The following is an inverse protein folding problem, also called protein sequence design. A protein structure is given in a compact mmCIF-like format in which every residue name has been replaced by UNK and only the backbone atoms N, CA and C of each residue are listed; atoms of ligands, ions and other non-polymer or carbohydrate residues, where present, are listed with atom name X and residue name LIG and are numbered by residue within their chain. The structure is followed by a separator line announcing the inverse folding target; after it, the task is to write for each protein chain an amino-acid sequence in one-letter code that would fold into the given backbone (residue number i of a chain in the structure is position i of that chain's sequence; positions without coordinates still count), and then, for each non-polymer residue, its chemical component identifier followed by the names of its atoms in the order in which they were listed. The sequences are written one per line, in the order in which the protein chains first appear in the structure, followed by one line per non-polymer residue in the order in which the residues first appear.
data_IF_433752922529
#
_entry.id   IF_433752922529
#
_cell.length_a   1.000
_cell.length_b   1.000
_cell.length_c   1.000
_cell.angle_alpha   90.00
_cell.angle_beta   90.00
_cell.angle_gamma   90.00
#
_symmetry.space_group_name_H-M   'P 1'
#
loop_
_entity.id
_entity.type
_entity.pdbx_description
1 polymer ?
#
# COMPACT_ATOMS: atom_id res chain seq x y z
N UNK A 1 -20.74 -10.72 9.30
CA UNK A 1 -22.20 -10.72 9.27
C UNK A 1 -22.60 -12.04 10.67
N UNK A 2 -21.58 -13.16 10.56
CA UNK A 2 -21.93 -13.89 11.64
C UNK A 2 -21.99 -14.07 12.90
N UNK A 3 -21.15 -12.72 13.48
CA UNK A 3 -20.87 -12.31 14.95
C UNK A 3 -21.99 -12.17 15.53
N UNK A 4 -22.92 -11.05 14.58
CA UNK A 4 -24.07 -10.40 14.90
C UNK A 4 -25.51 -11.10 15.01
N UNK A 5 -25.53 -12.32 14.28
CA UNK A 5 -26.65 -13.23 14.09
C UNK A 5 -26.16 -14.00 15.08
N UNK A 6 -25.33 -14.55 15.91
CA UNK A 6 -24.87 -15.51 17.27
C UNK A 6 -25.52 -14.73 17.90
N UNK A 7 -24.73 -13.81 18.32
CA UNK A 7 -25.73 -13.01 19.54
C UNK A 7 -27.07 -12.64 19.97
N UNK A 8 -27.69 -12.20 18.64
CA UNK A 8 -29.26 -12.15 18.83
C UNK A 8 -29.99 -13.22 18.94
N UNK A 9 -29.22 -14.79 18.13
CA UNK A 9 -30.17 -16.05 18.31
C UNK A 9 -29.53 -16.63 19.72
N UNK A 10 -28.62 -16.28 20.35
CA UNK A 10 -28.55 -16.19 21.48
C UNK A 10 -28.99 -16.08 22.51
N UNK A 11 -29.78 -14.81 22.36
CA UNK A 11 -30.29 -14.03 23.02
C UNK A 11 -32.10 -14.20 23.08
N UNK A 12 -32.26 -14.57 21.71
CA UNK A 12 -33.70 -14.89 21.47
C UNK A 12 -33.84 -16.37 22.46
N UNK A 13 -32.91 -17.29 22.18
CA UNK A 13 -32.86 -18.70 22.94
C UNK A 13 -33.29 -18.16 24.86
N UNK A 14 -32.69 -17.07 24.57
CA UNK A 14 -32.44 -17.02 26.17
C UNK A 14 -33.83 -16.52 26.66
N UNK A 15 -34.58 -15.01 26.10
CA UNK A 15 -35.93 -14.66 26.12
C UNK A 15 -36.93 -15.92 26.06
N UNK A 16 -36.73 -16.63 25.28
CA UNK A 16 -37.48 -17.93 25.11
C UNK A 16 -37.56 -19.27 26.39
N UNK A 17 -36.41 -19.56 26.35
CA UNK A 17 -35.97 -20.32 27.93
C UNK A 17 -36.25 -19.44 29.26
N UNK A 18 -36.45 -18.22 29.38
CA UNK A 18 -36.81 -17.59 30.60
C UNK A 18 -38.26 -17.51 30.57
N UNK A 19 -39.16 -17.28 29.22
CA UNK A 19 -40.62 -17.14 29.35
C UNK A 19 -41.32 -18.91 29.73
N UNK A 20 -40.26 -19.88 29.55
CA UNK A 20 -41.03 -21.37 29.19
C UNK A 20 -40.73 -21.23 31.13
N UNK A 21 -39.53 -20.57 31.55
CA UNK A 21 -39.20 -20.89 32.56
C UNK A 21 -40.46 -20.28 34.35
N UNK A 22 -40.66 -18.96 33.24
CA UNK A 22 -41.95 -18.78 34.35
C UNK A 22 -43.04 -19.06 34.23
N UNK A 23 -43.80 -20.02 32.76
CA UNK A 23 -45.12 -20.70 33.14
C UNK A 23 -44.92 -21.94 33.92
N UNK A 24 -44.02 -22.80 33.95
CA UNK A 24 -44.00 -23.28 34.84
C UNK A 24 -43.51 -23.53 36.09
N UNK A 25 -43.09 -22.55 36.86
CA UNK A 25 -42.80 -21.68 38.12
C UNK A 25 -44.13 -21.52 38.56
N UNK A 26 -45.56 -21.34 37.69
CA UNK A 26 -47.05 -21.05 38.06
C UNK A 26 -47.57 -21.97 38.87
N UNK A 27 -46.80 -23.01 38.94
CA UNK A 27 -47.41 -24.45 39.40
C UNK A 27 -46.77 -25.34 40.47
N UNK A 28 -45.63 -24.57 41.15
CA UNK A 28 -45.07 -24.94 42.35
C UNK A 28 -44.66 -24.13 43.24
N UNK A 29 -45.21 -24.05 44.26
CA UNK A 29 -44.66 -23.17 45.50
C UNK A 29 -43.63 -21.80 44.97
N UNK A 30 -43.99 -20.46 45.70
CA UNK A 30 -43.28 -19.31 45.46
C UNK A 30 -41.70 -19.69 45.66
N UNK A 31 -40.81 -19.28 45.44
CA UNK A 31 -39.12 -19.01 45.76
C UNK A 31 -38.95 -17.90 46.19
N UNK A 32 -38.71 -18.30 48.12
CA UNK A 32 -38.35 -17.40 49.17
C UNK A 32 -37.44 -16.51 49.12
N UNK A 33 -36.47 -16.12 48.06
CA UNK A 33 -35.55 -15.36 47.77
C UNK A 33 -35.53 -14.16 46.74
N UNK A 34 -36.09 -12.89 47.61
CA UNK A 34 -36.10 -11.40 47.07
C UNK A 34 -35.24 -11.33 45.59
N UNK A 35 -34.05 -11.95 45.88
CA UNK A 35 -33.16 -11.99 44.78
C UNK A 35 -33.22 -12.27 43.80
N UNK A 36 -34.04 -13.32 43.31
CA UNK A 36 -34.68 -14.35 42.20
C UNK A 36 -35.37 -13.10 41.69
N UNK A 37 -36.33 -12.69 41.82
CA UNK A 37 -37.01 -11.43 41.36
C UNK A 37 -36.40 -10.37 40.68
N UNK A 38 -35.20 -9.98 41.34
CA UNK A 38 -34.76 -8.35 40.68
C UNK A 38 -34.06 -8.90 39.39
N UNK A 39 -33.83 -10.22 39.15
CA UNK A 39 -32.93 -10.05 37.83
C UNK A 39 -33.71 -10.65 36.66
N UNK A 40 -35.15 -10.97 36.76
CA UNK A 40 -35.70 -11.73 35.98
C UNK A 40 -36.91 -10.68 35.44
N UNK A 41 -36.97 -9.01 35.48
CA UNK A 41 -37.84 -8.22 35.58
C UNK A 41 -38.03 -7.85 33.95
N UNK A 42 -38.79 -7.19 33.00
CA UNK A 42 -38.87 -6.89 32.16
C UNK A 42 -37.91 -5.35 32.12
N UNK A 43 -37.59 -5.07 32.92
CA UNK A 43 -36.38 -3.68 33.19
C UNK A 43 -35.29 -3.99 32.71
N UNK A 44 -34.79 -5.15 33.70
CA UNK A 44 -33.38 -5.75 33.50
C UNK A 44 -33.57 -6.04 31.88
N UNK A 45 -34.41 -6.41 31.21
CA UNK A 45 -33.98 -7.61 29.95
C UNK A 45 -34.13 -5.90 29.05
N UNK A 46 -34.23 -5.12 29.31
CA UNK A 46 -34.26 -3.80 28.75
C UNK A 46 -32.76 -2.73 28.62
N UNK A 47 -32.76 -3.12 29.94
CA UNK A 47 -31.49 -2.03 30.42
C UNK A 47 -30.19 -2.98 29.70
N UNK A 48 -30.58 -4.56 29.71
CA UNK A 48 -29.15 -5.23 29.28
C UNK A 48 -29.84 -4.79 27.82
N UNK A 49 -30.49 -5.00 26.79
CA UNK A 49 -30.48 -4.51 25.40
C UNK A 49 -30.12 -3.71 24.66
N UNK A 50 -30.65 -2.34 25.70
CA UNK A 50 -29.68 -1.01 25.36
C UNK A 50 -28.38 -1.19 25.68
N UNK A 51 -27.40 -1.36 26.81
CA UNK A 51 -26.06 -1.57 26.77
C UNK A 51 -25.62 -2.13 25.54
N UNK A 52 -26.10 -3.46 25.64
CA UNK A 52 -25.90 -4.04 23.93
C UNK A 52 -25.88 -3.48 22.70
N UNK A 53 -26.56 -2.69 22.60
CA UNK A 53 -26.79 -1.62 21.34
C UNK A 53 -25.84 -0.68 21.61
N UNK A 54 -25.74 -0.46 22.84
CA UNK A 54 -24.83 0.75 23.03
C UNK A 54 -23.27 0.39 22.94
N UNK A 55 -22.83 -0.74 23.45
CA UNK A 55 -21.47 -1.69 23.36
C UNK A 55 -21.15 -1.76 21.81
N UNK A 56 -22.25 -2.26 21.06
CA UNK A 56 -22.11 -2.66 19.50
C UNK A 56 -21.96 -1.09 18.37
N UNK A 57 -22.29 -0.15 18.76
CA UNK A 57 -22.77 1.07 18.48
C UNK A 57 -21.26 1.31 18.71
N UNK A 58 -20.54 1.28 19.68
CA UNK A 58 -19.03 2.04 20.06
C UNK A 58 -18.43 1.43 19.20
N UNK A 59 -18.44 -0.27 19.80
CA UNK A 59 -17.32 -1.56 18.08
C UNK A 59 -17.45 -0.54 17.23
N UNK A 60 -18.86 -0.07 16.37
CA UNK A 60 -18.91 0.04 14.79
C UNK A 60 -18.05 1.38 14.77
N UNK A 61 -18.09 2.20 15.47
CA UNK A 61 -17.31 3.92 15.61
C UNK A 61 -16.19 3.41 15.56
N UNK A 62 -15.41 2.89 16.44
CA UNK A 62 -13.94 2.49 16.81
C UNK A 62 -13.44 1.57 15.38
N UNK A 63 -14.09 0.78 14.89
CA UNK A 63 -13.61 0.12 13.64
C UNK A 63 -13.97 0.56 12.53
N UNK A 64 -15.15 1.35 12.62
CA UNK A 64 -14.79 2.57 11.25
C UNK A 64 -13.79 4.04 11.20
N UNK A 65 -13.38 4.11 12.25
CA UNK A 65 -12.15 4.72 12.25
C UNK A 65 -10.84 4.29 12.51
N UNK A 66 -10.70 2.95 12.82
CA UNK A 66 -9.01 2.54 12.86
C UNK A 66 -9.35 1.96 11.40
N UNK A 67 -10.15 1.66 10.43
CA UNK A 67 -9.79 1.61 9.34
C UNK A 67 -9.74 2.72 8.22
N UNK A 68 -10.60 3.96 8.49
CA UNK A 68 -10.44 4.99 8.08
C UNK A 68 -8.78 5.72 7.98
N UNK A 69 -7.98 5.45 9.44
CA UNK A 69 -6.86 5.83 9.76
C UNK A 69 -6.13 5.22 9.05
N UNK A 70 -6.02 3.80 8.56
CA UNK A 70 -5.35 3.41 8.02
C UNK A 70 -5.37 3.59 6.40
N UNK A 71 -6.51 3.51 5.79
CA UNK A 71 -6.78 3.85 4.62
C UNK A 71 -6.31 5.33 4.56
N UNK A 72 -6.05 6.09 4.86
CA UNK A 72 -5.77 7.33 5.01
C UNK A 72 -4.19 7.90 5.08
N UNK A 73 -3.53 6.67 6.12
CA UNK A 73 -2.02 6.23 6.13
C UNK A 73 -1.52 5.71 5.08
N UNK A 74 -2.06 4.70 4.17
CA UNK A 74 -1.89 4.36 2.70
C UNK A 74 -2.29 5.51 1.48
N UNK A 75 -2.95 6.27 1.09
CA UNK A 75 -3.33 7.41 0.32
C UNK A 75 -2.47 8.84 0.63
N UNK A 76 -1.54 8.72 1.58
CA UNK A 76 -1.10 9.49 1.90
C UNK A 76 0.80 9.65 0.94
N UNK A 77 1.15 8.41 0.60
CA UNK A 77 2.93 8.41 -0.15
C UNK A 77 2.36 8.25 -1.42
N UNK A 78 2.67 8.78 -1.63
CA UNK A 78 2.89 9.47 -3.17
C UNK A 78 4.43 9.21 -3.86
N UNK A 79 4.91 7.72 -3.90
CA UNK A 79 6.16 7.44 -4.76
C UNK A 79 6.28 8.25 -5.89
N UNK A 80 7.30 8.73 -6.34
CA UNK A 80 7.71 9.67 -7.40
C UNK A 80 9.50 9.19 -7.85
N UNK A 81 8.82 8.45 -9.20
CA UNK A 81 9.89 7.86 -9.77
C UNK A 81 11.02 8.86 -10.97
N UNK A 82 12.04 9.14 -11.21
CA UNK A 82 12.82 9.43 -11.70
C UNK A 82 12.88 9.02 -12.99
N UNK A 83 12.15 9.53 -14.33
CA UNK A 83 12.16 8.80 -15.16
C UNK A 83 13.58 9.21 -15.64
N UNK A 84 13.97 7.31 -16.76
CA UNK A 84 15.17 7.98 -16.88
C UNK A 84 16.46 8.58 -16.15
N UNK A 85 16.09 8.68 -15.35
CA UNK A 85 17.31 8.90 -13.67
C UNK A 85 17.06 10.46 -13.74
N UNK A 86 15.94 11.44 -14.57
CA UNK A 86 15.95 12.91 -14.50
C UNK A 86 16.23 13.61 -15.39
N UNK A 87 15.71 13.05 -16.90
CA UNK A 87 16.22 12.89 -18.14
C UNK A 87 15.41 14.89 -18.38
N UNK A 88 15.11 15.39 -17.48
CA UNK A 88 14.67 16.78 -17.60
C UNK A 88 15.50 17.93 -17.05
N UNK A 89 16.74 17.27 -16.29
CA UNK A 89 17.68 18.14 -15.69
C UNK A 89 18.87 18.15 -16.10
N UNK A 90 19.24 16.28 -16.58
CA UNK A 90 20.76 15.81 -16.83
C UNK A 90 20.36 15.07 -18.39
N UNK A 91 21.55 14.77 -18.63
CA UNK A 91 21.00 13.78 -19.76
C UNK A 91 21.06 12.27 -19.66
N UNK A 92 19.49 11.73 -20.14
CA UNK A 92 19.24 10.55 -19.57
C UNK A 92 19.81 9.35 -20.15
N UNK A 93 19.73 8.30 -18.56
CA UNK A 93 20.29 6.77 -18.44
C UNK A 93 21.63 7.51 -18.59
N UNK A 94 22.42 8.40 -17.45
CA UNK A 94 23.77 8.39 -17.23
C UNK A 94 23.54 8.43 -15.69
N UNK A 95 25.18 8.59 -14.98
CA UNK A 95 25.72 8.58 -13.79
C UNK A 95 25.05 10.26 -13.83
N UNK A 96 25.13 11.40 -13.95
CA UNK A 96 24.57 12.90 -13.80
C UNK A 96 23.21 12.51 -13.92
N UNK A 97 22.71 11.84 -14.46
CA UNK A 97 20.95 11.61 -14.15
C UNK A 97 20.36 10.95 -12.99
N UNK A 98 21.19 9.86 -12.80
CA UNK A 98 21.09 8.92 -11.35
C UNK A 98 21.55 10.57 -10.80
N UNK A 99 22.41 10.72 -10.22
CA UNK A 99 22.89 11.43 -9.40
C UNK A 99 21.71 12.95 -9.38
N UNK A 100 21.19 13.27 -10.09
CA UNK A 100 20.02 14.20 -10.24
C UNK A 100 19.02 13.80 -9.41
N UNK A 101 18.45 12.25 -9.33
CA UNK A 101 17.41 11.60 -8.94
C UNK A 101 17.75 11.36 -7.19
N UNK A 102 18.81 11.01 -7.33
CA UNK A 102 19.68 11.11 -5.68
C UNK A 102 19.05 12.62 -4.67
N UNK A 103 19.85 13.78 -5.65
CA UNK A 103 20.13 14.90 -4.87
C UNK A 103 18.27 15.41 -4.77
N UNK A 104 17.63 14.88 -5.24
CA UNK A 104 16.27 15.46 -5.64
C UNK A 104 15.36 14.86 -4.80
N UNK A 105 15.95 13.82 -4.09
CA UNK A 105 15.38 12.79 -2.92
C UNK A 105 14.11 12.18 -3.50
N UNK A 106 14.45 11.62 -4.81
CA UNK A 106 13.01 11.67 -5.56
C UNK A 106 13.27 9.02 -5.27
N UNK A 107 12.19 8.48 -4.89
CA UNK A 107 12.03 7.39 -4.51
C UNK A 107 12.31 6.25 -5.11
N UNK A 108 12.59 6.44 -6.50
CA UNK A 108 12.63 5.55 -7.57
C UNK A 108 13.82 6.47 -8.47
N UNK A 109 15.07 5.79 -9.02
CA UNK A 109 15.34 6.27 -10.37
C UNK A 109 15.09 5.11 -11.40
N UNK A 110 14.12 5.45 -12.73
CA UNK A 110 13.71 4.72 -13.55
C UNK A 110 14.89 4.98 -14.92
N UNK A 111 15.37 3.70 -14.91
CA UNK A 111 16.12 3.06 -16.19
C UNK A 111 16.02 2.47 -16.88
N UNK A 112 16.46 2.66 -18.25
CA UNK A 112 16.20 1.99 -19.78
C UNK A 112 17.59 1.01 -19.92
N UNK A 113 17.93 -0.29 -20.19
CA UNK A 113 18.94 -0.97 -20.60
C UNK A 113 18.44 -1.69 -21.65
N UNK A 114 19.57 -1.99 -21.91
CA UNK A 114 20.35 -2.39 -23.59
C UNK A 114 21.69 -3.47 -23.03
N UNK A 115 21.79 -4.74 -24.17
CA UNK A 115 22.55 -5.30 -24.18
C UNK A 115 23.72 -4.59 -25.43
N UNK A 116 24.94 -5.18 -25.64
CA UNK A 116 26.01 -4.93 -26.61
C UNK A 116 26.48 -6.17 -27.17
N UNK A 117 27.22 -5.95 -28.11
CA UNK A 117 27.45 -7.01 -29.03
C UNK A 117 28.51 -7.70 -28.40
N UNK A 118 29.07 -7.56 -27.23
CA UNK A 118 29.87 -8.00 -26.37
C UNK A 118 29.20 -9.00 -24.94
N UNK A 119 28.11 -8.58 -24.95
CA UNK A 119 27.23 -9.21 -23.67
C UNK A 119 26.98 -7.88 -22.38
N UNK A 120 27.46 -6.96 -22.53
CA UNK A 120 27.51 -5.85 -21.32
C UNK A 120 26.13 -5.58 -21.02
N UNK A 121 25.72 -5.15 -20.50
CA UNK A 121 24.43 -4.44 -20.51
C UNK A 121 24.96 -3.11 -19.81
N UNK A 122 23.93 -2.14 -20.78
CA UNK A 122 24.26 -0.31 -20.65
C UNK A 122 23.31 0.26 -20.24
N UNK A 123 23.24 1.47 -20.10
CA UNK A 123 21.92 2.24 -19.90
C UNK A 123 21.22 2.98 -20.74
N UNK A 124 20.50 2.39 -21.97
CA UNK A 124 20.40 3.33 -22.81
C UNK A 124 18.99 2.96 -23.37
N UNK A 125 17.81 4.12 -23.79
CA UNK A 125 16.51 3.58 -24.36
C UNK A 125 16.61 3.30 -25.28
N UNK A 126 16.89 3.69 -26.42
CA UNK A 126 16.95 3.92 -27.71
C UNK A 126 17.83 2.33 -28.34
N UNK A 127 17.56 1.72 -29.62
CA UNK A 127 18.14 1.08 -29.57
C UNK A 127 19.32 1.57 -30.69
N UNK A 128 19.02 3.06 -30.88
CA UNK A 128 19.95 3.39 -31.88
C UNK A 128 20.99 4.31 -30.99
N UNK A 129 21.90 4.89 -31.31
CA UNK A 129 22.49 5.55 -30.09
C UNK A 129 22.44 7.11 -31.05
N UNK A 130 22.26 7.49 -32.31
CA UNK A 130 22.18 8.72 -32.90
C UNK A 130 21.33 9.51 -32.55
N UNK A 131 20.30 9.58 -31.19
CA UNK A 131 19.62 10.73 -30.71
C UNK A 131 20.44 11.48 -29.27
N UNK A 132 20.93 10.27 -28.57
CA UNK A 132 21.74 10.25 -27.60
C UNK A 132 23.37 11.29 -27.55
N UNK A 133 23.94 9.93 -28.46
CA UNK A 133 25.64 10.60 -28.92
C UNK A 133 25.84 11.18 -30.03
N UNK A 134 25.00 11.36 -31.00
CA UNK A 134 25.51 11.08 -32.65
C UNK A 134 25.68 10.01 -33.50
N UNK A 135 26.36 9.29 -32.88
CA UNK A 135 26.02 7.80 -33.65
C UNK A 135 25.14 7.09 -34.47
N UNK A 136 25.08 6.86 -35.45
CA UNK A 136 24.04 6.10 -36.18
C UNK A 136 24.53 4.49 -36.36
N UNK A 137 24.64 3.84 -35.39
CA UNK A 137 24.49 2.59 -35.08
C UNK A 137 23.84 2.01 -33.65
N UNK A 138 23.65 0.81 -34.10
CA UNK A 138 22.32 -0.04 -33.22
C UNK A 138 23.48 -0.43 -32.07
N UNK A 139 23.06 -0.69 -31.00
CA UNK A 139 23.62 -0.74 -29.90
C UNK A 139 24.43 -2.18 -29.77
N UNK A 140 23.06 -3.53 -29.95
CA UNK A 140 23.72 -4.29 -30.11
C UNK A 140 25.15 -4.83 -31.07
N UNK A 141 25.19 -3.95 -31.79
CA UNK A 141 26.08 -4.44 -33.00
C UNK A 141 27.57 -3.52 -32.50
N UNK A 142 27.72 -2.47 -31.99
CA UNK A 142 28.90 -2.37 -31.02
C UNK A 142 29.42 -3.03 -29.54
N UNK A 143 30.88 -3.12 -29.20
CA UNK A 143 31.18 -3.85 -28.22
C UNK A 143 30.90 -2.69 -26.92
N UNK A 144 31.06 -2.61 -25.37
CA UNK A 144 30.65 -1.71 -24.39
C UNK A 144 32.08 -0.28 -24.69
N UNK A 145 33.77 -1.64 -25.08
CA UNK A 145 34.36 -0.84 -25.51
C UNK A 145 34.19 0.83 -26.21
N UNK A 146 34.05 0.17 -27.73
CA UNK A 146 33.42 1.07 -28.48
C UNK A 146 32.26 2.36 -28.19
N UNK A 147 31.36 1.56 -27.12
CA UNK A 147 30.08 2.63 -26.77
C UNK A 147 30.86 3.51 -25.72
N UNK A 148 31.33 3.08 -24.40
CA UNK A 148 32.46 4.19 -23.93
C UNK A 148 32.72 5.16 -24.06
N UNK A 149 33.64 5.09 -25.20
CA UNK A 149 33.67 6.76 -26.18
C UNK A 149 33.05 7.52 -26.33
N UNK A 150 31.94 7.11 -26.53
CA UNK A 150 30.94 7.95 -26.99
C UNK A 150 30.41 9.32 -25.99
N UNK A 151 29.68 10.32 -26.00
CA UNK A 151 29.73 11.54 -25.11
C UNK A 151 27.71 11.45 -25.25
N UNK A 152 27.97 11.14 -24.03
CA UNK A 152 25.94 10.93 -24.42
C UNK A 152 25.46 12.43 -23.63
N UNK A 153 26.30 13.55 -23.23
CA UNK A 153 26.08 14.49 -22.75
C UNK A 153 25.99 15.74 -23.73
N UNK A 154 26.39 15.54 -24.48
CA UNK A 154 26.92 17.04 -24.86
C UNK A 154 25.98 17.39 -25.75
N UNK A 155 25.07 16.64 -26.38
CA UNK A 155 23.88 16.83 -27.19
C UNK A 155 22.76 17.13 -26.56
N UNK A 156 22.90 16.82 -24.96
CA UNK A 156 21.55 17.41 -23.75
C UNK A 156 22.03 19.01 -23.83
N UNK A 157 23.41 18.95 -22.89
CA UNK A 157 23.92 20.24 -22.65
C UNK A 157 25.12 20.53 -22.60
N UNK A 158 26.19 21.39 -23.16
CA UNK A 158 27.50 21.31 -23.65
C UNK A 158 28.06 21.13 -21.86
N UNK A 159 27.50 21.59 -20.99
CA UNK A 159 27.75 21.80 -19.47
C UNK A 159 28.15 19.55 -19.00
N UNK A 160 27.71 18.93 -19.72
CA UNK A 160 27.93 17.51 -19.46
C UNK A 160 28.54 16.79 -20.60
N UNK A 161 29.59 17.77 -21.24
CA UNK A 161 30.32 17.26 -22.15
C UNK A 161 31.25 16.00 -21.28
N UNK A 162 31.28 14.81 -21.91
CA UNK A 162 32.28 14.06 -21.62
C UNK A 162 31.84 12.91 -20.67
N UNK A 163 30.48 13.09 -20.67
CA UNK A 163 29.14 12.24 -19.58
C UNK A 163 29.01 10.85 -20.92
N UNK A 164 29.86 9.78 -20.15
CA UNK A 164 30.01 8.44 -20.90
C UNK A 164 28.16 7.96 -20.34
N UNK A 165 28.21 6.20 -21.45
CA UNK A 165 27.29 5.72 -21.44
C UNK A 165 27.50 4.55 -20.42
N UNK A 166 26.84 4.44 -19.21
CA UNK A 166 27.37 3.20 -17.59
C UNK A 166 26.66 2.22 -17.87
N UNK A 167 27.47 1.07 -17.34
CA UNK A 167 26.80 0.02 -17.12
C UNK A 167 26.15 -0.52 -16.13
N UNK A 168 24.88 -0.81 -16.26
CA UNK A 168 24.33 -1.47 -15.28
C UNK A 168 24.85 -1.57 -13.65
N UNK A 169 25.71 -2.36 -14.03
CA UNK A 169 26.96 -2.85 -12.42
C UNK A 169 27.41 -1.77 -11.77
N UNK A 170 27.69 -0.29 -12.50
CA UNK A 170 28.51 1.16 -11.81
C UNK A 170 27.08 1.68 -11.44
N UNK A 171 25.60 1.54 -11.67
CA UNK A 171 24.34 2.01 -10.32
C UNK A 171 23.91 1.94 -9.35
#
# INVERSE_FOLDING_TARGET
FGLVGSITYLYLIFIRSSRKGYQKSRTTKKPSSKLVRTFCGPVTAVVLTIAMLAGETVYLVYAMRATRAEATASSQYISVSAHRGGARKAPENTMSAIKYAVDSMSDYAEIDVQETSDGEIVLMHDTNLKRTTGLNASIWTLTYDEISQLDAGVRFNKKFRGEQIPKLEEV
#
